data_IF_454578261812
#
_entry.id   IF_454578261812
#
_cell.length_a   1.000
_cell.length_b   1.000
_cell.length_c   1.000
_cell.angle_alpha   90.00
_cell.angle_beta   90.00
_cell.angle_gamma   90.00
#
_symmetry.space_group_name_H-M   'P 1'
#
loop_
_entity.id
_entity.type
_entity.pdbx_description
1 polymer ?
#
# COMPACT_ATOMS: atom_id res chain seq x y z
N UNK A 1 -3.48 30.11 9.28
CA UNK A 1 -4.10 29.22 8.48
C UNK A 1 -3.22 28.54 7.80
N UNK A 2 -2.71 27.63 7.39
CA UNK A 2 -2.11 26.77 6.47
C UNK A 2 -0.53 26.78 6.75
N UNK A 3 -0.22 25.20 8.04
CA UNK A 3 1.20 24.71 7.23
C UNK A 3 1.28 23.18 6.91
N UNK A 4 0.63 23.15 5.60
CA UNK A 4 -0.08 21.98 4.80
C UNK A 4 1.14 21.05 4.00
N UNK A 5 2.35 21.88 3.59
CA UNK A 5 3.55 21.89 3.09
C UNK A 5 4.37 21.10 2.74
N UNK A 6 4.96 21.04 4.04
CA UNK A 6 6.42 20.40 4.35
C UNK A 6 5.98 18.80 4.38
N UNK A 7 5.01 18.10 4.72
CA UNK A 7 4.71 16.35 5.11
C UNK A 7 5.08 15.91 3.57
N UNK A 8 4.64 16.70 2.38
CA UNK A 8 4.89 16.01 1.25
C UNK A 8 5.98 15.64 0.70
N UNK A 9 6.66 16.86 0.92
CA UNK A 9 8.02 16.65 0.55
C UNK A 9 9.08 15.76 0.86
N UNK A 10 8.98 15.95 2.40
CA UNK A 10 10.15 14.54 3.06
C UNK A 10 9.47 13.41 3.49
N UNK A 11 8.34 12.69 2.88
CA UNK A 11 7.46 11.32 2.68
C UNK A 11 8.52 11.09 1.18
N UNK A 12 8.30 11.96 0.42
CA UNK A 12 8.78 12.01 -0.93
C UNK A 12 10.40 11.75 -1.52
N UNK A 13 11.28 12.45 -0.37
CA UNK A 13 12.77 12.22 0.60
C UNK A 13 12.83 10.76 0.49
N UNK A 14 12.14 10.23 1.57
CA UNK A 14 12.13 8.56 2.14
C UNK A 14 12.39 7.92 1.44
N UNK A 15 11.21 7.98 0.37
CA UNK A 15 10.77 7.06 -0.71
C UNK A 15 11.61 6.68 -1.50
N UNK A 16 12.64 8.21 -2.11
CA UNK A 16 13.60 8.26 -2.78
C UNK A 16 14.62 8.08 -2.55
N UNK A 17 14.89 7.74 -0.93
CA UNK A 17 15.98 7.29 -0.49
C UNK A 17 16.01 5.83 -0.66
N UNK A 18 14.67 5.00 -0.14
CA UNK A 18 14.88 3.74 -0.63
C UNK A 18 14.31 3.36 -1.56
N UNK A 19 14.37 4.50 -2.78
CA UNK A 19 14.25 3.60 -4.11
C UNK A 19 13.10 3.03 -4.18
N UNK A 20 12.02 3.45 -3.92
CA UNK A 20 10.53 3.09 -3.72
C UNK A 20 9.58 4.63 -4.48
N UNK A 21 9.15 3.82 -5.57
CA UNK A 21 8.26 4.94 -6.09
C UNK A 21 6.79 4.72 -5.93
N UNK A 22 5.83 5.30 -5.80
CA UNK A 22 4.51 5.96 -5.32
C UNK A 22 4.14 4.93 -6.74
N UNK A 23 2.91 3.80 -6.72
CA UNK A 23 2.32 3.44 -7.93
C UNK A 23 1.51 4.59 -8.38
N UNK A 24 0.97 5.45 -7.50
CA UNK A 24 0.27 6.39 -7.60
C UNK A 24 0.89 7.35 -8.61
N UNK A 25 2.02 7.68 -7.97
CA UNK A 25 3.07 8.95 -8.92
C UNK A 25 2.76 8.26 -10.74
N UNK A 26 3.45 6.82 -10.46
CA UNK A 26 3.49 6.52 -11.75
C UNK A 26 2.72 6.39 -12.71
N UNK A 27 1.51 6.04 -12.54
CA UNK A 27 0.43 6.11 -13.19
C UNK A 27 -0.08 7.21 -13.72
N UNK A 28 0.28 8.76 -12.70
CA UNK A 28 0.26 10.02 -12.98
C UNK A 28 1.07 10.41 -13.94
N UNK A 29 2.19 10.08 -13.94
CA UNK A 29 3.83 10.23 -15.10
C UNK A 29 3.48 9.84 -16.56
N UNK A 30 2.91 8.37 -16.59
CA UNK A 30 2.70 7.91 -17.46
C UNK A 30 1.79 7.63 -18.24
N UNK A 31 0.19 9.25 -17.76
CA UNK A 31 -0.67 10.04 -18.09
C UNK A 31 -1.30 8.55 -19.48
N UNK A 32 -0.97 7.57 -19.01
CA UNK A 32 -1.52 6.40 -19.79
C UNK A 32 -2.20 5.16 -19.04
N UNK A 33 -3.54 4.79 -19.28
CA UNK A 33 -3.55 2.99 -18.95
C UNK A 33 -2.83 2.19 -18.77
N UNK A 34 -2.61 1.59 -17.39
CA UNK A 34 -1.53 0.59 -17.37
C UNK A 34 -1.69 -0.57 -18.85
N UNK A 35 -1.42 -1.32 -19.34
CA UNK A 35 -1.67 -2.60 -19.97
C UNK A 35 -2.14 -3.59 -19.08
N UNK A 36 -3.13 -4.59 -19.59
CA UNK A 36 -3.72 -6.01 -18.80
C UNK A 36 -2.15 -6.35 -18.00
N UNK A 37 -1.17 -6.81 -18.71
CA UNK A 37 -0.21 -8.13 -18.19
C UNK A 37 0.61 -6.99 -16.93
N UNK A 38 0.49 -5.46 -17.09
CA UNK A 38 0.82 -4.64 -16.31
C UNK A 38 0.29 -4.48 -15.03
N UNK A 39 -1.17 -4.64 -15.05
CA UNK A 39 -2.18 -5.00 -14.03
C UNK A 39 -2.59 -5.82 -13.39
N UNK A 40 -1.98 -7.09 -13.94
CA UNK A 40 -1.81 -8.67 -13.40
C UNK A 40 -0.25 -8.80 -13.07
N UNK A 41 0.66 -8.12 -12.99
CA UNK A 41 2.31 -8.48 -13.03
C UNK A 41 1.38 -7.35 -11.09
N UNK A 42 1.49 -6.39 -11.05
CA UNK A 42 1.19 -5.31 -9.78
C UNK A 42 0.11 -6.07 -9.19
N UNK A 43 -0.72 -6.25 -9.25
CA UNK A 43 -1.74 -7.31 -8.74
C UNK A 43 -1.25 -8.38 -7.94
N UNK A 44 -0.16 -9.35 -8.40
CA UNK A 44 -0.15 -10.98 -8.45
C UNK A 44 1.38 -10.18 -7.54
N UNK A 45 2.06 -9.32 -7.29
CA UNK A 45 2.98 -8.64 -6.19
C UNK A 45 2.70 -7.98 -5.65
N UNK A 46 1.51 -7.58 -5.13
CA UNK A 46 0.62 -6.95 -3.87
C UNK A 46 0.37 -8.15 -3.38
N UNK A 47 -0.41 -8.79 -3.76
CA UNK A 47 -0.86 -10.36 -3.26
C UNK A 47 0.17 -11.28 -2.91
N UNK A 48 1.38 -11.61 -3.03
CA UNK A 48 2.40 -11.91 -2.60
C UNK A 48 2.67 -11.18 -1.68
N UNK A 49 3.21 -10.35 -1.72
CA UNK A 49 3.63 -9.30 -0.24
C UNK A 49 2.91 -9.79 0.77
N UNK A 50 1.41 -9.40 0.55
CA UNK A 50 0.45 -9.38 1.70
C UNK A 50 0.39 -11.24 2.36
N UNK A 51 0.78 -11.97 1.40
CA UNK A 51 1.01 -13.80 1.97
C UNK A 51 2.38 -14.12 2.74
N UNK A 52 3.09 -12.98 2.11
CA UNK A 52 4.51 -13.53 2.77
C UNK A 52 4.41 -12.66 4.25
N UNK A 53 4.50 -11.59 4.27
CA UNK A 53 4.34 -10.52 5.24
C UNK A 53 3.32 -11.06 6.43
N UNK A 54 2.46 -11.44 6.15
CA UNK A 54 1.15 -11.19 7.73
C UNK A 54 1.11 -10.43 8.01
N UNK A 55 1.26 -8.78 7.73
CA UNK A 55 1.15 -8.12 8.59
C UNK A 55 -0.51 -7.00 8.54
N UNK A 56 -1.06 -7.02 9.71
CA UNK A 56 -2.95 -6.72 10.04
C UNK A 56 -2.51 -4.95 9.50
N UNK A 57 -1.52 -4.75 9.88
CA UNK A 57 -0.77 -3.02 10.08
C UNK A 57 -0.86 -2.86 8.86
N UNK A 58 -0.60 -3.52 7.59
CA UNK A 58 -0.09 -3.33 6.41
C UNK A 58 -1.28 -3.49 4.94
N UNK A 59 -2.54 -4.10 5.77
CA UNK A 59 -3.69 -4.37 5.16
C UNK A 59 -4.59 -2.92 5.72
N UNK A 60 -4.58 -2.66 6.68
CA UNK A 60 -4.64 -1.51 7.45
C UNK A 60 -4.48 -0.08 6.31
N UNK A 61 -3.12 0.06 6.12
CA UNK A 61 -2.85 1.19 5.26
C UNK A 61 -2.88 1.20 3.83
N UNK A 62 -3.24 -0.39 3.16
CA UNK A 62 -4.09 -0.18 2.01
C UNK A 62 -5.39 0.04 1.93
N UNK A 63 -6.19 -0.22 2.86
CA UNK A 63 -7.54 -0.13 3.09
C UNK A 63 -8.04 1.54 2.81
N UNK A 64 -6.94 2.39 3.67
CA UNK A 64 -7.08 3.40 4.23
C UNK A 64 -6.27 4.50 3.24
N UNK A 65 -5.34 3.87 2.28
CA UNK A 65 -4.80 5.18 1.53
C UNK A 65 -4.84 4.41 -0.07
N UNK A 66 -5.43 3.34 -0.14
CA UNK A 66 -5.55 2.83 -1.60
C UNK A 66 -4.13 2.49 -2.17
N UNK A 67 -4.08 2.95 -3.20
CA UNK A 67 -2.76 2.67 -4.35
C UNK A 67 -1.71 3.65 -4.33
N UNK A 68 -2.20 4.75 -2.72
CA UNK A 68 -1.39 5.52 -2.13
C UNK A 68 -0.09 5.08 -1.35
N UNK A 69 -0.56 3.93 -0.69
CA UNK A 69 0.39 3.22 0.01
C UNK A 69 1.59 1.99 -0.67
N UNK A 70 1.10 2.06 -2.05
CA UNK A 70 1.64 1.05 -2.73
C UNK A 70 3.10 1.69 -3.61
N UNK A 71 4.05 1.09 -3.35
CA UNK A 71 5.57 1.97 -3.99
C UNK A 71 5.77 0.47 -4.80
N UNK A 72 6.67 0.96 -5.70
CA UNK A 72 7.97 -0.36 -6.82
C UNK A 72 8.63 0.61 -6.39
N UNK A 73 9.75 -0.51 -6.20
CA UNK A 73 11.32 -0.19 -6.73
C UNK A 73 11.59 -0.53 -8.11
N UNK A 74 13.15 -0.22 -8.40
CA UNK A 74 13.51 -0.27 -9.68
C UNK A 74 13.84 -1.29 -10.31
N UNK A 75 13.86 -3.00 -9.35
CA UNK A 75 13.79 -4.28 -9.54
C UNK A 75 12.33 -5.09 -9.90
N UNK A 76 11.07 -3.55 -9.64
CA UNK A 76 10.25 -3.96 -10.01
C UNK A 76 8.99 -4.66 -9.16
N UNK A 77 9.57 -4.84 -7.57
CA UNK A 77 9.18 -5.11 -6.54
C UNK A 77 8.20 -4.23 -6.03
N UNK A 78 6.65 -4.93 -5.65
CA UNK A 78 5.66 -4.29 -4.85
C UNK A 78 6.31 -4.33 -3.07
N UNK A 79 6.40 -3.01 -2.59
CA UNK A 79 6.00 -2.66 -1.35
C UNK A 79 5.12 -1.73 -1.03
N UNK A 80 4.12 -1.95 0.48
CA UNK A 80 3.73 -1.75 0.64
C UNK A 80 4.30 -0.35 2.16
N UNK A 81 4.34 0.85 1.82
CA UNK A 81 4.73 1.89 2.62
C UNK A 81 3.79 2.18 3.55
N UNK A 82 3.83 2.15 5.10
CA UNK A 82 3.08 2.34 6.09
C UNK A 82 3.26 4.33 6.27
N UNK A 83 2.53 4.69 6.07
CA UNK A 83 2.41 6.29 6.33
C UNK A 83 2.39 5.83 7.75
N UNK A 84 3.41 6.41 8.51
CA UNK A 84 4.06 6.82 9.77
C UNK A 84 3.44 8.43 9.80
N UNK A 85 1.62 8.40 9.58
CA UNK A 85 0.95 9.32 10.27
C UNK A 85 1.00 9.47 11.47
N UNK A 86 1.55 10.01 12.39
CA UNK A 86 1.85 10.58 14.15
C UNK A 86 0.84 9.80 15.08
N UNK A 87 0.83 9.50 16.14
CA UNK A 87 -0.27 8.26 17.08
C UNK A 87 -1.22 9.66 17.65
N UNK A 88 -2.18 10.13 16.60
CA UNK A 88 -3.11 11.23 16.92
C UNK A 88 -4.63 10.70 16.01
N UNK A 89 -4.93 9.27 16.72
CA UNK A 89 -6.24 8.27 16.56
C UNK A 89 -6.64 7.04 17.79
N UNK A 90 -6.86 7.74 18.54
CA UNK A 90 -7.56 7.10 19.92
C UNK A 90 -7.90 5.77 19.70
N UNK A 91 -7.10 4.60 20.82
CA UNK A 91 -7.06 3.44 20.95
C UNK A 91 -8.53 3.02 20.78
N UNK A 92 -9.04 2.49 19.57
CA UNK A 92 -10.48 1.94 19.34
C UNK A 92 -10.16 1.14 18.03
N UNK A 93 -8.87 0.30 18.15
CA UNK A 93 -9.23 -0.92 16.88
C UNK A 93 -10.17 -1.38 17.16
N UNK A 94 -10.35 -2.04 16.10
CA UNK A 94 -11.81 -2.75 15.41
C UNK A 94 -12.51 -3.73 16.43
N UNK A 95 -13.46 -3.97 16.85
CA UNK A 95 -14.05 -4.97 18.02
C UNK A 95 -13.24 -6.52 16.94
N UNK A 96 -12.57 -7.24 18.06
CA UNK A 96 -12.24 -8.27 17.72
C UNK A 96 -13.48 -9.65 17.22
N UNK A 97 -13.67 -10.11 16.20
CA UNK A 97 -14.69 -10.84 15.73
C UNK A 97 -13.96 -11.26 14.30
N UNK A 98 -14.42 -12.42 13.91
CA UNK A 98 -14.88 -13.20 13.10
C UNK A 98 -14.47 -13.25 11.47
N UNK A 99 -13.20 -12.49 10.96
CA UNK A 99 -13.54 -12.46 9.24
C UNK A 99 -12.03 -13.08 8.91
N UNK A 100 -11.71 -14.65 9.06
CA UNK A 100 -10.90 -15.47 8.37
C UNK A 100 -11.13 -16.69 8.86
N UNK A 101 -12.36 -17.19 8.59
CA UNK A 101 -12.42 -18.88 8.52
C UNK A 101 -13.85 -18.94 7.38
N UNK A 102 -13.85 -18.60 6.36
CA UNK A 102 -14.56 -18.64 5.37
C UNK A 102 -14.07 -19.17 3.64
N UNK A 103 -12.78 -19.07 3.57
CA UNK A 103 -12.06 -19.45 2.16
C UNK A 103 -11.42 -20.47 2.17
N UNK A 104 -11.60 -21.91 2.78
CA UNK A 104 -11.07 -22.89 2.65
C UNK A 104 -12.19 -24.15 2.97
N UNK A 105 -13.54 -23.89 2.91
CA UNK A 105 -14.36 -24.62 2.64
C UNK A 105 -15.03 -25.23 1.42
N UNK A 106 -15.04 -24.99 0.17
CA UNK A 106 -15.62 -25.29 -1.00
C UNK A 106 -14.83 -25.90 -2.10
N UNK A 107 -14.22 -27.01 -2.14
CA UNK A 107 -14.07 -27.54 -3.01
C UNK A 107 -13.97 -29.31 -1.89
N UNK A 108 -15.23 -29.78 -2.03
CA UNK A 108 -15.17 -31.40 -2.28
C UNK A 108 -15.52 -31.44 -3.74
#
# INVERSE_FOLDING_TARGET
MASGSSARGSYMAQLLESDLLPFADILRFFNNPINEEQAWAVCYQCAQFYLREQSQEKYQQLFEYGIRSVCLNREGEVHIHIRSGGPNGSGKGPPGGEFLQDFVQSST
#
